data_IF_335403960946
#
_entry.id   IF_335403960946
#
_cell.length_a   1.000
_cell.length_b   1.000
_cell.length_c   1.000
_cell.angle_alpha   90.00
_cell.angle_beta   90.00
_cell.angle_gamma   90.00
#
_symmetry.space_group_name_H-M   'P 1'
#
loop_
_entity.id
_entity.type
_entity.pdbx_description
1 polymer ?
#
# COMPACT_ATOMS: atom_id res chain seq x y z
N UNK A 1 6.97 11.11 1.54
CA UNK A 1 6.27 10.20 2.40
C UNK A 1 4.95 11.17 2.91
N UNK A 2 4.14 11.25 2.73
CA UNK A 2 2.85 12.20 2.97
C UNK A 2 2.17 11.82 4.59
N UNK A 3 2.41 12.53 5.33
CA UNK A 3 2.19 11.87 6.93
C UNK A 3 0.66 12.86 7.20
N UNK A 4 0.15 12.29 7.52
CA UNK A 4 -1.14 12.64 8.11
C UNK A 4 -1.74 11.57 9.44
N UNK A 5 -2.61 12.15 10.06
CA UNK A 5 -2.86 11.69 11.46
C UNK A 5 -3.99 11.39 11.30
N UNK A 6 -4.99 10.22 12.45
CA UNK A 6 -5.95 9.73 12.99
C UNK A 6 -7.35 9.81 11.52
N UNK A 7 -8.34 10.44 11.49
CA UNK A 7 -9.21 10.14 10.77
C UNK A 7 -8.65 11.13 9.17
N UNK A 8 -8.21 11.94 8.98
CA UNK A 8 -7.78 12.18 7.84
C UNK A 8 -6.78 11.45 7.12
N UNK A 9 -5.85 10.47 8.10
CA UNK A 9 -5.51 9.19 7.66
C UNK A 9 -5.92 8.86 6.66
N UNK A 10 -7.10 7.99 6.79
CA UNK A 10 -7.88 7.11 6.82
C UNK A 10 -8.29 7.30 5.06
N UNK A 11 -9.09 9.16 5.23
CA UNK A 11 -9.65 9.48 4.19
C UNK A 11 -8.58 9.68 3.00
N UNK A 12 -7.45 10.43 3.27
CA UNK A 12 -6.13 10.32 2.43
C UNK A 12 -5.77 9.15 1.53
N UNK A 13 -5.60 8.13 2.16
CA UNK A 13 -5.38 7.07 2.08
C UNK A 13 -6.44 5.75 1.12
N UNK A 14 -7.85 6.74 1.14
CA UNK A 14 -8.77 5.93 -0.05
C UNK A 14 -8.68 7.40 -0.44
N UNK A 15 -8.38 7.94 -1.03
CA UNK A 15 -8.58 8.95 -2.15
C UNK A 15 -7.72 8.97 -3.24
N UNK A 16 -8.70 9.06 -4.44
CA UNK A 16 -7.66 8.79 -5.67
C UNK A 16 -7.48 10.15 -6.73
N UNK A 17 -6.53 10.25 -6.73
CA UNK A 17 -6.26 11.66 -7.19
C UNK A 17 -6.91 11.67 -9.16
N UNK A 18 -7.36 12.67 -9.41
CA UNK A 18 -8.34 12.66 -10.86
C UNK A 18 -7.59 13.72 -11.35
N UNK A 19 -6.77 14.92 -11.22
CA UNK A 19 -6.26 15.49 -11.77
C UNK A 19 -5.56 16.71 -11.11
N UNK A 20 -4.39 17.59 -11.73
CA UNK A 20 -3.46 18.53 -10.73
C UNK A 20 -3.43 19.61 -11.68
N UNK A 21 -3.78 20.82 -11.53
CA UNK A 21 -3.92 21.91 -12.27
C UNK A 21 -3.24 23.15 -11.46
N UNK A 22 -2.28 23.59 -11.80
CA UNK A 22 -1.89 24.71 -11.18
C UNK A 22 -1.99 24.92 -9.83
N UNK A 23 -1.58 23.94 -8.99
CA UNK A 23 -2.10 24.16 -7.44
C UNK A 23 -3.07 23.40 -6.85
N UNK A 24 -4.30 23.42 -7.82
CA UNK A 24 -5.49 22.58 -7.74
C UNK A 24 -5.32 21.35 -8.21
N UNK A 25 -5.95 20.20 -6.59
CA UNK A 25 -5.77 19.21 -6.60
C UNK A 25 -7.22 18.49 -6.37
N UNK A 26 -7.58 17.66 -7.66
CA UNK A 26 -9.15 17.29 -7.69
C UNK A 26 -8.70 15.80 -6.96
N UNK A 27 -9.25 15.24 -5.99
CA UNK A 27 -9.39 13.96 -5.69
C UNK A 27 -10.99 13.15 -5.78
N UNK A 28 -11.59 12.30 -5.59
CA UNK A 28 -12.52 11.46 -5.21
C UNK A 28 -12.74 10.62 -4.28
N UNK A 29 -13.69 10.42 -3.85
CA UNK A 29 -13.63 9.08 -2.61
C UNK A 29 -14.99 8.51 -2.98
N UNK A 30 -15.03 7.13 -3.11
CA UNK A 30 -16.01 6.19 -3.21
C UNK A 30 -16.96 6.38 -1.80
N UNK A 31 -18.08 6.07 -1.78
CA UNK A 31 -19.23 6.56 -1.29
C UNK A 31 -18.94 5.71 0.40
N UNK A 32 -18.53 4.65 0.17
CA UNK A 32 -18.64 3.58 0.89
C UNK A 32 -16.84 3.84 1.92
N UNK A 33 -16.61 4.97 1.47
CA UNK A 33 -15.36 5.71 2.30
C UNK A 33 -15.29 7.02 2.87
N UNK A 34 -16.34 7.77 2.33
CA UNK A 34 -17.01 9.22 2.57
C UNK A 34 -17.82 9.49 4.05
N UNK A 35 -18.47 8.18 4.64
CA UNK A 35 -19.03 8.29 5.37
C UNK A 35 -18.57 9.60 6.38
N UNK A 36 -16.87 9.47 7.04
CA UNK A 36 -16.42 10.35 7.64
C UNK A 36 -15.80 11.60 7.09
N UNK A 37 -15.97 11.85 5.99
CA UNK A 37 -15.62 12.84 5.11
C UNK A 37 -16.22 14.01 5.61
N UNK A 38 -15.98 15.03 6.53
CA UNK A 38 -16.78 16.24 6.86
C UNK A 38 -15.80 17.36 5.37
N UNK A 39 -16.37 18.62 6.13
CA UNK A 39 -15.99 19.99 5.43
C UNK A 39 -15.06 20.57 5.60
N UNK A 40 -14.41 19.98 7.09
CA UNK A 40 -13.30 20.18 7.41
C UNK A 40 -11.79 19.51 7.00
N UNK A 41 -12.29 18.28 6.41
CA UNK A 41 -11.17 17.54 5.92
C UNK A 41 -10.45 18.29 4.08
N UNK A 42 -11.10 18.72 3.21
CA UNK A 42 -10.74 19.08 2.04
C UNK A 42 -9.56 20.47 2.72
N UNK A 43 -9.91 20.95 3.86
CA UNK A 43 -9.00 22.22 4.31
C UNK A 43 -7.66 21.79 4.98
N UNK A 44 -7.82 20.72 5.69
CA UNK A 44 -6.90 20.28 6.71
C UNK A 44 -6.16 19.79 5.42
N UNK A 45 -6.09 18.78 4.26
CA UNK A 45 -5.91 18.28 3.56
C UNK A 45 -4.80 19.33 2.71
N UNK A 46 -5.49 20.14 2.24
CA UNK A 46 -4.84 21.47 1.95
C UNK A 46 -3.66 21.84 2.38
N UNK A 47 -3.80 22.32 3.38
CA UNK A 47 -3.03 22.52 4.32
C UNK A 47 -1.64 21.71 4.64
N UNK A 48 -2.16 20.19 5.14
CA UNK A 48 -1.28 19.34 5.00
C UNK A 48 0.13 19.12 3.73
N UNK A 49 -0.96 19.09 2.57
CA UNK A 49 -0.01 19.27 1.54
C UNK A 49 0.56 20.48 1.09
N UNK A 50 -0.22 21.42 1.05
CA UNK A 50 1.41 22.69 0.90
C UNK A 50 2.37 22.51 2.11
N UNK A 51 2.00 22.47 3.04
CA UNK A 51 3.15 22.30 4.27
C UNK A 51 4.14 21.10 4.03
N UNK A 52 3.45 20.15 3.18
CA UNK A 52 4.64 19.10 2.75
C UNK A 52 5.15 18.84 1.18
N UNK A 53 4.56 20.08 0.38
CA UNK A 53 4.93 20.54 -0.93
C UNK A 53 5.70 21.52 -0.79
N UNK A 54 5.87 22.14 -0.19
CA UNK A 54 6.49 23.89 0.03
C UNK A 54 5.48 24.81 -0.69
N UNK A 55 4.50 24.69 -1.13
CA UNK A 55 3.87 25.69 -2.51
C UNK A 55 2.37 25.91 -1.63
N UNK A 56 1.27 26.12 -1.65
CA UNK A 56 -0.06 26.66 -1.79
C UNK A 56 -0.48 25.86 -2.68
N UNK A 57 -1.36 24.74 -2.19
CA UNK A 57 -2.24 24.06 -3.30
C UNK A 57 -3.69 23.81 -2.45
N UNK A 58 -4.47 23.98 -3.12
CA UNK A 58 -5.89 23.45 -2.71
C UNK A 58 -6.55 22.18 -3.13
N UNK A 59 -6.63 21.23 -2.57
CA UNK A 59 -7.35 20.19 -2.78
C UNK A 59 -8.95 19.96 -2.49
N UNK A 60 -9.32 19.39 -3.67
CA UNK A 60 -10.78 19.45 -3.20
C UNK A 60 -11.33 17.78 -3.58
N UNK A 61 -12.26 17.68 -2.53
CA UNK A 61 -12.89 16.11 -2.71
C UNK A 61 -14.25 15.88 -2.92
N UNK A 62 -14.34 15.08 -4.08
CA UNK A 62 -15.91 14.90 -4.55
C UNK A 62 -16.36 13.26 -4.09
N UNK A 63 -17.33 13.16 -3.54
CA UNK A 63 -17.94 11.83 -3.74
C UNK A 63 -18.29 11.30 -5.23
N UNK A 64 -18.07 10.69 -5.76
CA UNK A 64 -17.90 9.67 -7.08
C UNK A 64 -17.47 8.34 -6.86
N UNK A 65 -18.25 7.55 -7.97
CA UNK A 65 -17.94 6.20 -7.91
C UNK A 65 -16.59 6.33 -9.14
N UNK A 66 -15.73 6.04 -8.90
CA UNK A 66 -13.78 6.06 -9.50
C UNK A 66 -13.31 5.13 -9.85
N UNK A 67 -12.84 4.57 -11.08
CA UNK A 67 -11.99 3.67 -11.05
C UNK A 67 -10.38 3.97 -11.07
N UNK A 68 -10.22 5.68 -10.10
CA UNK A 68 -8.47 6.07 -10.16
C UNK A 68 -8.19 4.83 -9.10
N UNK A 69 -7.03 4.95 -8.94
CA UNK A 69 -5.93 4.50 -7.96
C UNK A 69 -5.89 4.95 -6.59
N UNK A 70 -6.24 4.47 -5.78
CA UNK A 70 -5.65 5.13 -3.97
C UNK A 70 -4.51 4.49 -3.44
N UNK A 71 -3.67 4.92 -2.84
CA UNK A 71 -2.85 4.70 -1.88
C UNK A 71 -3.39 3.13 -1.39
N UNK A 72 -4.46 3.31 -0.84
CA UNK A 72 -4.75 1.64 -0.20
C UNK A 72 -4.58 0.59 -0.96
N UNK A 73 -5.05 1.15 -2.34
CA UNK A 73 -5.51 -0.02 -3.66
C UNK A 73 -3.88 -0.65 -3.84
N UNK A 74 -2.95 0.22 -4.18
CA UNK A 74 -1.47 0.02 -3.83
C UNK A 74 -1.17 -0.56 -3.16
N UNK A 75 -1.01 -0.41 -1.93
CA UNK A 75 -0.42 -0.88 -0.35
C UNK A 75 -1.22 -2.24 -0.48
N UNK A 76 -2.34 -2.72 -0.56
CA UNK A 76 -3.15 -4.49 -1.12
C UNK A 76 -2.24 -4.93 -1.90
N UNK A 77 -2.19 -4.40 -3.17
CA UNK A 77 -1.84 -5.12 -4.31
C UNK A 77 -0.52 -5.14 -3.89
N UNK A 78 0.58 -4.87 -3.21
CA UNK A 78 1.70 -4.48 -2.98
C UNK A 78 2.32 -5.28 -2.00
N UNK A 79 1.05 -5.97 -0.72
CA UNK A 79 0.95 -7.27 -0.23
C UNK A 79 0.59 -8.36 -0.62
N UNK A 80 0.04 -8.15 -1.63
CA UNK A 80 -0.57 -9.49 -2.20
C UNK A 80 0.39 -10.08 -2.98
N UNK A 81 1.33 -9.37 -3.79
CA UNK A 81 2.44 -9.87 -4.63
C UNK A 81 3.36 -10.24 -3.83
N UNK A 82 4.09 -9.68 -2.20
CA UNK A 82 4.23 -10.51 -1.75
C UNK A 82 3.94 -11.43 -1.00
N UNK A 83 3.03 -12.14 -0.97
CA UNK A 83 2.28 -12.86 -0.23
C UNK A 83 2.62 -13.83 -1.57
N UNK A 84 1.94 -14.27 -2.96
CA UNK A 84 2.59 -14.74 -3.61
C UNK A 84 4.41 -15.34 -3.94
N UNK A 85 4.93 -14.43 -3.84
CA UNK A 85 6.71 -14.64 -4.13
C UNK A 85 6.99 -15.07 -2.75
N UNK A 86 6.66 -15.06 -1.41
CA UNK A 86 6.43 -15.96 -0.73
C UNK A 86 5.97 -17.28 -0.92
N UNK A 87 4.64 -17.77 -1.29
CA UNK A 87 4.33 -19.09 -1.36
C UNK A 87 5.19 -19.78 -2.94
N UNK A 88 5.38 -18.96 -3.95
CA UNK A 88 6.31 -19.26 -4.80
C UNK A 88 7.63 -20.08 -4.34
N UNK A 89 8.00 -19.20 -3.51
CA UNK A 89 9.91 -19.12 -3.40
C UNK A 89 9.20 -20.87 -2.05
N UNK A 90 8.10 -20.94 -1.51
CA UNK A 90 8.14 -22.22 -1.02
C UNK A 90 7.60 -23.38 -1.57
N UNK A 91 6.52 -23.02 -2.47
CA UNK A 91 6.84 -24.39 -3.15
C UNK A 91 7.84 -24.92 -4.29
N UNK A 92 8.93 -23.77 -4.58
CA UNK A 92 10.14 -24.34 -5.04
C UNK A 92 11.15 -24.59 -4.30
N UNK A 93 10.98 -24.78 -3.04
CA UNK A 93 11.77 -25.30 -2.29
C UNK A 93 12.32 -26.92 -2.20
N UNK A 94 13.52 -27.01 -2.98
CA UNK A 94 13.92 -28.60 -2.92
C UNK A 94 13.76 -29.49 -1.63
N UNK A 95 14.01 -28.43 -0.28
CA UNK A 95 14.25 -29.43 1.07
C UNK A 95 12.91 -29.74 1.38
N UNK A 96 12.08 -28.50 0.98
CA UNK A 96 10.38 -28.73 1.62
C UNK A 96 9.50 -29.95 1.12
N UNK A 97 10.23 -30.09 -0.24
CA UNK A 97 9.53 -31.24 -1.35
C UNK A 97 10.64 -32.77 -1.03
N UNK A 98 11.71 -32.44 -0.39
CA UNK A 98 12.23 -33.75 0.25
C UNK A 98 11.40 -34.11 1.44
N UNK A 99 11.38 -33.39 2.60
CA UNK A 99 10.92 -33.62 3.46
C UNK A 99 9.37 -33.90 3.32
N UNK A 100 8.55 -33.71 2.50
CA UNK A 100 6.64 -34.34 2.16
C UNK A 100 7.29 -35.21 1.63
N UNK A 101 7.75 -35.64 0.82
CA UNK A 101 8.34 -37.11 0.09
C UNK A 101 8.81 -38.03 1.40
N UNK A 102 9.69 -37.19 2.06
CA UNK A 102 10.04 -38.33 2.93
C UNK A 102 9.14 -38.89 4.18
N UNK A 103 8.18 -38.24 4.63
CA UNK A 103 7.19 -38.43 5.63
C UNK A 103 5.61 -38.15 5.16
N UNK A 104 5.42 -38.57 3.80
CA UNK A 104 4.11 -38.14 3.89
C UNK A 104 3.40 -37.04 3.69
N UNK A 105 4.11 -36.12 4.23
CA UNK A 105 3.32 -34.50 4.68
C UNK A 105 2.50 -33.85 3.29
N UNK A 106 1.81 -33.39 3.77
CA UNK A 106 0.78 -32.45 3.20
C UNK A 106 0.44 -30.85 3.59
N UNK A 107 0.93 -29.83 2.56
CA UNK A 107 0.63 -28.56 3.21
C UNK A 107 -0.98 -28.01 3.29
N UNK A 108 -0.98 -27.47 4.21
CA UNK A 108 -2.83 -26.82 4.40
C UNK A 108 -2.59 -25.83 2.96
N UNK A 109 -3.44 -25.70 1.99
CA UNK A 109 -3.98 -24.65 1.81
C UNK A 109 -4.20 -23.02 2.99
N UNK A 110 -3.20 -21.94 2.60
CA UNK A 110 -3.24 -21.19 3.02
C UNK A 110 -2.76 -20.98 4.79
N UNK A 111 -2.34 -21.89 4.62
CA UNK A 111 -1.24 -22.12 6.30
C UNK A 111 -0.01 -21.24 6.33
N UNK A 112 0.80 -21.37 4.82
CA UNK A 112 1.89 -20.44 4.64
C UNK A 112 2.50 -19.06 5.05
N UNK A 113 2.74 -18.55 5.64
CA UNK A 113 3.04 -16.90 6.67
C UNK A 113 4.05 -16.82 6.08
N UNK A 114 4.80 -15.30 5.48
CA UNK A 114 5.87 -14.86 4.83
C UNK A 114 6.43 -14.64 6.08
N UNK A 115 7.70 -15.04 6.85
CA UNK A 115 9.25 -14.74 7.09
C UNK A 115 9.36 -13.30 7.37
N UNK A 116 9.06 -12.64 8.20
CA UNK A 116 9.56 -10.75 7.88
C UNK A 116 11.07 -11.05 8.56
N UNK A 117 11.44 -11.67 8.86
CA UNK A 117 12.87 -11.52 9.57
C UNK A 117 13.96 -12.01 8.40
N UNK A 118 13.67 -12.03 7.54
CA UNK A 118 14.82 -12.46 6.17
C UNK A 118 15.24 -10.47 5.20
N UNK A 119 14.53 -9.63 5.59
CA UNK A 119 15.16 -8.46 5.11
C UNK A 119 16.03 -7.51 5.29
N UNK A 120 16.70 -8.19 6.47
CA UNK A 120 18.17 -7.56 6.84
C UNK A 120 19.80 -7.86 6.17
N UNK A 121 19.74 -9.08 6.01
CA UNK A 121 21.15 -9.78 4.89
C UNK A 121 21.11 -10.03 3.65
N UNK A 122 21.64 -8.93 3.27
CA UNK A 122 22.36 -8.33 1.76
C UNK A 122 23.72 -7.57 2.46
N UNK A 123 24.64 -8.16 2.44
CA UNK A 123 26.31 -7.48 2.73
C UNK A 123 26.32 -7.87 0.96
N UNK A 124 27.03 -7.00 0.06
CA UNK A 124 27.15 -6.86 -1.10
C UNK A 124 28.83 -7.16 -1.60
N UNK A 125 28.19 -8.50 -2.44
CA UNK A 125 29.99 -8.67 -3.29
C UNK A 125 30.65 -7.82 -3.00
N UNK A 126 31.56 -7.57 -2.54
CA UNK A 126 33.14 -6.82 -3.23
C UNK A 126 34.05 -8.50 -3.41
N UNK A 127 34.17 -8.47 -5.41
CA UNK A 127 35.07 -9.04 -5.60
C UNK A 127 36.57 -7.84 -5.31
N UNK A 128 37.27 -8.79 -5.37
CA UNK A 128 38.69 -8.82 -5.21
C UNK A 128 39.71 -9.56 -4.79
N UNK A 129 40.18 -10.47 -4.53
CA UNK A 129 41.73 -10.52 -5.34
C UNK A 129 41.66 -11.97 -5.77
#
# INVERSE_FOLDING_TARGET
>A
MFHFTGILHNIALNLALIDCRGGALQFCIKEKHATLLNERHPAQLSQALSQQLGQSVTATITVSDHDGRTPAQYRAALAAARLAEAEQAISSDQALNGLIAAFDGHIIPGSIRPNLADVEAVPLQHDAD
#
